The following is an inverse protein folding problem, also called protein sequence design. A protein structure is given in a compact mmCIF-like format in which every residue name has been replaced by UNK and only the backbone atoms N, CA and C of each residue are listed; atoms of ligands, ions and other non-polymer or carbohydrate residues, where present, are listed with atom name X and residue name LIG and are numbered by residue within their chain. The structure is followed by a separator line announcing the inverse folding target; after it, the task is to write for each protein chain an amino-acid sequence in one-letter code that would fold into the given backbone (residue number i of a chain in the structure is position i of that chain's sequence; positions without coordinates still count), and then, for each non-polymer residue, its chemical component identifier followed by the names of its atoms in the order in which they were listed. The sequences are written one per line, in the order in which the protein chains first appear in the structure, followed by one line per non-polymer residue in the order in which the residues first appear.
data_IF_524639805456
#
_entry.id   IF_524639805456
#
_cell.length_a   1.000
_cell.length_b   1.000
_cell.length_c   1.000
_cell.angle_alpha   90.00
_cell.angle_beta   90.00
_cell.angle_gamma   90.00
#
_symmetry.space_group_name_H-M   'P 1'
#
loop_
_entity.id
_entity.type
_entity.pdbx_description
1 polymer ?
#
# COMPACT_ATOMS: atom_id res chain seq x y z
N UNK A 1 -12.52 -19.36 12.71
CA UNK A 1 -12.52 -19.59 11.91
C UNK A 1 -11.69 -18.61 10.73
N UNK A 2 -10.31 -19.19 10.72
CA UNK A 2 -10.02 -17.89 9.83
C UNK A 2 -10.59 -17.79 8.81
N UNK A 3 -10.73 -16.81 8.07
CA UNK A 3 -11.48 -16.40 6.85
C UNK A 3 -10.26 -16.63 5.92
N UNK A 4 -10.50 -17.36 4.47
CA UNK A 4 -9.66 -16.74 3.85
C UNK A 4 -9.65 -15.68 3.56
N UNK A 5 -7.93 -14.50 3.79
CA UNK A 5 -8.05 -13.83 2.81
C UNK A 5 -8.23 -14.47 1.32
N UNK A 6 -9.32 -13.63 0.42
CA UNK A 6 -8.72 -13.78 -0.81
C UNK A 6 -8.34 -12.38 -0.86
N UNK A 7 -7.15 -12.90 -1.63
CA UNK A 7 -6.06 -11.59 -2.46
C UNK A 7 -7.10 -11.06 -3.76
N UNK A 8 -6.74 -9.77 -3.53
CA UNK A 8 -7.20 -9.32 -4.94
C UNK A 8 -6.90 -9.25 -6.36
N UNK A 9 -7.30 -9.91 -7.27
CA UNK A 9 -6.66 -10.30 -8.24
C UNK A 9 -7.21 -9.77 -9.75
N UNK A 10 -7.91 -9.11 -9.67
CA UNK A 10 -8.82 -8.43 -11.08
C UNK A 10 -8.14 -7.30 -12.07
N UNK A 11 -6.97 -6.87 -10.71
CA UNK A 11 -5.85 -6.06 -12.02
C UNK A 11 -4.98 -7.06 -12.94
N UNK A 12 -4.94 -8.39 -12.91
CA UNK A 12 -3.68 -9.16 -13.40
C UNK A 12 -5.42 -9.80 -14.74
N UNK A 13 -6.39 -9.60 -14.44
CA UNK A 13 -7.58 -10.25 -15.46
C UNK A 13 -7.73 -9.06 -16.16
N UNK A 14 -7.65 -7.93 -15.78
CA UNK A 14 -8.28 -6.97 -16.53
C UNK A 14 -6.50 -6.16 -17.54
N UNK A 15 -7.11 -5.50 -18.86
CA UNK A 15 -6.22 -4.95 -19.37
C UNK A 15 -5.88 -3.34 -18.83
N UNK A 16 -4.76 -3.11 -18.61
CA UNK A 16 -4.60 -1.50 -18.62
C UNK A 16 -4.80 -1.01 -20.02
N UNK A 17 -5.26 0.18 -19.63
CA UNK A 17 -4.65 1.37 -21.00
C UNK A 17 -3.57 1.47 -20.95
N UNK A 18 -2.51 1.71 -20.32
CA UNK A 18 -1.36 1.86 -20.29
C UNK A 18 -0.38 1.04 -19.06
N UNK A 19 0.68 0.74 -19.01
CA UNK A 19 2.05 0.83 -18.04
C UNK A 19 3.10 1.29 -18.31
N UNK A 20 3.27 2.11 -16.54
CA UNK A 20 4.86 2.70 -17.31
C UNK A 20 5.89 2.36 -16.25
N UNK A 21 6.87 2.15 -16.20
CA UNK A 21 7.95 2.43 -15.34
C UNK A 21 7.59 3.49 -14.08
N UNK A 22 7.70 3.52 -12.99
CA UNK A 22 7.74 4.29 -12.02
C UNK A 22 8.54 3.80 -10.86
N UNK A 23 8.34 4.83 -9.68
CA UNK A 23 9.32 4.34 -8.74
C UNK A 23 7.81 5.03 -7.67
N UNK A 24 7.47 4.50 -6.49
CA UNK A 24 7.21 4.69 -5.24
C UNK A 24 8.58 5.44 -4.12
N UNK A 25 8.30 5.90 -3.35
CA UNK A 25 9.22 6.69 -2.25
C UNK A 25 9.47 5.31 -1.19
N UNK A 26 10.38 5.14 -0.62
CA UNK A 26 10.71 3.64 0.15
C UNK A 26 10.06 4.04 1.24
N UNK A 27 9.63 5.56 1.64
CA UNK A 27 9.27 5.86 3.19
C UNK A 27 7.36 5.37 2.87
N UNK A 28 6.76 5.32 1.75
CA UNK A 28 5.79 4.49 1.89
C UNK A 28 5.53 3.06 1.37
N UNK A 29 6.79 2.73 0.92
CA UNK A 29 6.75 1.10 0.61
C UNK A 29 6.70 0.32 2.17
N UNK A 30 8.34 0.90 2.76
CA UNK A 30 8.26 0.47 3.97
C UNK A 30 7.16 0.63 4.73
N UNK A 31 6.36 1.37 5.45
CA UNK A 31 5.28 1.63 6.03
C UNK A 31 4.24 0.84 5.52
N UNK A 32 3.73 0.62 4.10
CA UNK A 32 2.61 -0.89 3.64
C UNK A 32 3.60 -1.94 4.44
N UNK A 33 5.14 -2.50 4.02
CA UNK A 33 5.24 -3.37 4.46
C UNK A 33 5.23 -3.70 5.89
N UNK A 34 5.38 -2.60 6.28
CA UNK A 34 5.01 -2.69 8.19
C UNK A 34 3.66 -3.03 8.25
N UNK A 35 2.98 -2.57 7.49
CA UNK A 35 1.56 -2.16 8.08
C UNK A 35 0.99 -3.71 7.88
N UNK A 36 1.31 -4.73 6.30
CA UNK A 36 1.06 -6.12 6.22
C UNK A 36 1.57 -7.15 7.09
N UNK A 37 2.75 -7.05 7.78
CA UNK A 37 3.23 -7.35 8.63
C UNK A 37 2.65 -7.74 9.80
N UNK A 38 2.46 -6.15 10.55
CA UNK A 38 1.93 -6.30 11.92
C UNK A 38 0.58 -6.46 12.18
N UNK A 39 -0.34 -6.01 11.02
CA UNK A 39 -2.21 -6.03 10.83
C UNK A 39 -2.62 -6.95 10.11
N UNK A 40 -2.46 -7.09 8.83
CA UNK A 40 -2.91 -7.94 8.67
C UNK A 40 -2.23 -8.07 6.84
N UNK A 41 -1.72 -9.11 6.54
CA UNK A 41 -1.49 -9.78 5.25
C UNK A 41 -2.03 -9.30 3.90
N UNK A 42 -3.21 -8.45 3.89
CA UNK A 42 -3.83 -7.70 3.25
C UNK A 42 -4.78 -6.35 4.00
N UNK A 43 -4.39 -5.13 3.16
CA UNK A 43 -5.13 -3.90 3.81
C UNK A 43 -6.28 -3.67 2.99
N UNK A 44 -7.27 -3.05 3.26
CA UNK A 44 -8.35 -1.73 2.64
C UNK A 44 -8.64 -0.95 3.13
N UNK A 45 -8.31 0.26 2.46
CA UNK A 45 -8.78 1.66 2.97
C UNK A 45 -9.93 2.51 2.15
N UNK A 46 -10.49 3.19 2.52
CA UNK A 46 -11.26 4.06 1.85
C UNK A 46 -10.91 5.56 1.77
N UNK A 47 -10.36 6.08 0.54
CA UNK A 47 -9.52 6.87 -0.05
C UNK A 47 -10.21 8.07 0.36
N UNK A 48 -9.84 9.00 1.85
CA UNK A 48 -10.20 9.98 2.21
C UNK A 48 -10.35 11.16 0.42
N UNK A 49 -11.58 11.83 0.84
CA UNK A 49 -11.82 12.89 -0.28
C UNK A 49 -12.11 12.46 -1.71
N UNK A 50 -12.00 11.04 -1.73
CA UNK A 50 -12.32 10.76 -3.34
C UNK A 50 -12.67 9.52 -3.27
N UNK A 51 -14.38 10.24 -3.18
CA UNK A 51 -15.80 8.74 -3.20
C UNK A 51 -15.71 7.52 -3.88
N UNK A 52 -15.92 7.05 -3.68
CA UNK A 52 -16.15 5.10 -4.17
C UNK A 52 -14.83 4.85 -4.15
N UNK A 53 -13.52 5.55 -3.83
CA UNK A 53 -12.29 5.10 -4.33
C UNK A 53 -12.18 4.10 -2.70
N UNK A 54 -11.39 2.75 -3.49
CA UNK A 54 -10.56 2.47 -2.41
C UNK A 54 -9.38 1.93 -2.56
N UNK A 55 -8.00 2.01 -1.62
CA UNK A 55 -7.38 1.29 -2.24
C UNK A 55 -6.96 0.17 -1.34
N UNK A 56 -6.45 -0.88 -1.98
CA UNK A 56 -5.82 -2.02 -1.73
C UNK A 56 -4.71 -2.68 -1.70
N UNK A 57 -3.93 -3.22 -0.64
CA UNK A 57 -2.43 -3.20 -0.11
C UNK A 57 -2.66 -4.36 -0.23
N UNK A 58 -1.49 -4.96 -1.18
CA UNK A 58 -0.93 -6.72 -0.60
C UNK A 58 0.69 -6.57 -0.86
N UNK A 59 1.43 -7.45 -0.61
CA UNK A 59 3.00 -7.64 -0.92
C UNK A 59 3.48 -6.80 -2.19
N UNK A 60 2.61 -7.94 -2.89
CA UNK A 60 3.07 -7.34 -4.18
C UNK A 60 2.42 -6.31 -5.26
N UNK A 61 1.13 -5.93 -4.78
CA UNK A 61 0.49 -5.11 -5.72
C UNK A 61 0.00 -4.16 -4.41
N UNK A 62 -0.33 -2.53 -5.14
CA UNK A 62 -1.19 -1.68 -4.47
C UNK A 62 -1.97 -1.23 -5.55
N UNK A 63 -3.58 -1.41 -5.21
CA UNK A 63 -4.37 -1.36 -6.20
C UNK A 63 -5.51 -0.16 -5.64
N UNK A 64 -5.91 0.63 -6.53
CA UNK A 64 -6.85 2.06 -6.78
C UNK A 64 -8.37 1.05 -7.45
N UNK A 65 -9.09 0.85 -6.46
CA UNK A 65 -10.37 0.35 -6.91
C UNK A 65 -11.90 1.29 -7.34
N UNK A 66 -12.16 1.47 -8.11
CA UNK A 66 -13.79 1.70 -8.16
C UNK A 66 -15.00 1.30 -7.55
N UNK A 67 -15.16 1.34 -6.55
CA UNK A 67 -16.04 -0.01 -5.65
C UNK A 67 -17.65 0.15 -5.91
N UNK A 68 -17.72 0.83 -6.69
CA UNK A 68 -19.64 1.55 -7.10
C UNK A 68 -19.49 0.66 -8.85
N UNK A 69 -18.55 -0.01 -9.61
CA UNK A 69 -18.15 -0.30 -10.80
C UNK A 69 -17.58 -1.86 -10.31
N UNK A 70 -17.84 -2.58 -9.15
CA UNK A 70 -17.60 -3.53 -8.77
C UNK A 70 -16.14 -3.77 -8.39
N UNK A 71 -15.32 -2.98 -7.51
CA UNK A 71 -14.21 -3.10 -7.57
C UNK A 71 -13.19 -2.86 -8.54
N UNK A 72 -13.71 -2.17 -9.87
CA UNK A 72 -12.94 -1.75 -11.07
C UNK A 72 -11.73 -1.28 -10.85
N UNK A 73 -10.55 -1.73 -11.20
CA UNK A 73 -9.31 -1.26 -11.36
C UNK A 73 -9.03 0.14 -11.86
N UNK A 74 -8.65 1.38 -10.85
CA UNK A 74 -8.40 2.40 -11.69
C UNK A 74 -6.76 2.48 -11.72
N UNK A 75 -5.76 2.52 -11.18
CA UNK A 75 -4.71 2.46 -10.85
C UNK A 75 -3.81 1.07 -9.68
N UNK A 76 -2.66 0.44 -10.45
CA UNK A 76 -2.45 -0.04 -9.43
C UNK A 76 -0.67 0.19 -9.50
N UNK A 77 -0.23 0.22 -8.24
CA UNK A 77 1.44 -0.31 -8.53
C UNK A 77 1.92 -1.69 -8.35
N UNK A 78 2.17 -2.17 -8.98
CA UNK A 78 2.90 -3.44 -9.31
C UNK A 78 4.47 -4.21 -9.31
N UNK A 79 4.51 -5.17 -9.37
CA UNK A 79 6.16 -5.00 -9.83
C UNK A 79 7.51 -4.71 -8.85
N UNK A 80 7.31 -4.30 -8.07
CA UNK A 80 8.29 -4.01 -6.80
C UNK A 80 9.69 -4.51 -7.07
N UNK A 81 10.61 -3.73 -7.66
CA UNK A 81 11.96 -4.51 -7.75
C UNK A 81 12.90 -3.92 -6.32
N UNK A 82 12.96 -4.91 -5.31
CA UNK A 82 13.25 -4.80 -4.09
C UNK A 82 14.32 -5.78 -3.80
N UNK A 83 14.64 -6.63 -4.77
CA UNK A 83 16.21 -7.50 -5.10
C UNK A 83 17.19 -6.45 -4.79
N UNK A 84 18.23 -7.00 -4.39
CA UNK A 84 19.71 -6.23 -4.19
C UNK A 84 19.28 -4.87 -3.74
N UNK A 85 18.72 -4.39 -2.85
CA UNK A 85 18.32 -3.00 -1.93
C UNK A 85 19.41 -3.08 -1.41
N UNK A 86 20.54 -2.06 -1.64
CA UNK A 86 21.92 -1.69 -0.74
C UNK A 86 21.29 -0.56 0.25
N UNK A 87 20.71 0.15 0.05
CA UNK A 87 19.99 1.40 0.46
C UNK A 87 18.62 1.64 1.12
N UNK A 88 17.75 1.53 2.00
CA UNK A 88 16.93 1.31 2.50
C UNK A 88 16.05 2.89 2.65
N UNK A 89 16.51 3.78 1.86
CA UNK A 89 15.76 5.19 1.30
C UNK A 89 15.78 5.07 0.34
N UNK A 90 16.28 4.49 -0.94
CA UNK A 90 16.12 4.56 -2.47
C UNK A 90 14.82 4.20 -2.61
N UNK A 91 14.45 5.36 -4.28
CA UNK A 91 12.71 4.85 -4.31
C UNK A 91 12.68 3.36 -4.92
N UNK A 92 11.96 3.06 -4.51
CA UNK A 92 11.49 1.98 -5.08
C UNK A 92 11.02 2.00 -6.66
N UNK A 93 11.87 1.05 -7.52
CA UNK A 93 10.71 0.97 -9.21
C UNK A 93 9.99 0.18 -8.99
N UNK A 94 8.75 -0.04 -9.94
CA UNK A 94 7.99 -0.39 -9.67
C UNK A 94 7.45 -0.42 -11.40
N UNK A 95 6.24 -1.24 -11.82
CA UNK A 95 4.92 -0.88 -12.90
C UNK A 95 4.20 -0.14 -12.24
N UNK A 96 2.99 0.73 -13.21
CA UNK A 96 2.14 1.78 -13.08
C UNK A 96 1.58 1.32 -13.90
N UNK A 97 0.59 0.34 -13.59
CA UNK A 97 -0.71 0.33 -14.44
C UNK A 97 -1.80 1.01 -14.35
N UNK A 98 -2.22 1.40 -15.49
CA UNK A 98 -3.44 2.67 -15.85
C UNK A 98 -4.79 1.73 -16.05
N UNK A 99 -5.60 1.99 -15.58
CA UNK A 99 -6.88 1.12 -15.97
C UNK A 99 -8.06 2.19 -16.60
N UNK A 100 -7.86 3.46 -16.04
CA UNK A 100 -9.03 4.54 -16.33
C UNK A 100 -7.79 5.87 -16.95
N UNK A 101 -8.43 6.86 -18.28
CA UNK A 101 -7.62 7.98 -18.42
C UNK A 101 -7.17 8.99 -17.65
N UNK A 102 -7.73 9.43 -16.38
CA UNK A 102 -7.58 10.46 -15.72
C UNK A 102 -6.93 9.87 -14.66
N UNK A 103 -6.28 8.65 -14.26
CA UNK A 103 -5.60 7.55 -13.11
C UNK A 103 -4.84 8.55 -12.59
N UNK A 104 -3.83 9.00 -13.26
CA UNK A 104 -2.56 9.79 -13.00
C UNK A 104 -3.16 10.72 -11.82
N UNK A 105 -4.31 11.58 -11.94
CA UNK A 105 -4.50 12.57 -11.38
C UNK A 105 -4.95 12.11 -9.59
N UNK A 106 -4.99 10.86 -9.32
CA UNK A 106 -5.28 10.32 -7.95
C UNK A 106 -4.16 9.79 -7.37
N UNK A 107 -3.43 9.71 -7.67
CA UNK A 107 -1.76 9.10 -7.35
C UNK A 107 -1.15 9.71 -6.53
N UNK A 108 -0.94 10.55 -6.33
CA UNK A 108 -0.20 11.61 -5.07
C UNK A 108 -1.25 11.22 -3.93
N UNK A 109 -2.20 11.91 -4.11
CA UNK A 109 -3.12 11.82 -3.18
C UNK A 109 -3.94 10.20 -2.44
N UNK A 110 -3.72 9.48 -3.33
CA UNK A 110 -3.59 8.18 -2.78
C UNK A 110 -2.76 7.73 -1.77
N UNK A 111 -0.93 7.97 -2.85
CA UNK A 111 -0.16 7.62 -1.48
C UNK A 111 -0.07 8.37 -0.04
N UNK A 112 -0.72 9.72 -0.33
CA UNK A 112 -0.91 10.52 0.96
C UNK A 112 -1.68 10.47 1.73
N UNK A 113 -2.95 9.48 1.55
CA UNK A 113 -3.68 9.52 1.96
C UNK A 113 -3.61 7.70 2.40
N UNK A 114 -3.00 6.80 1.93
CA UNK A 114 -2.45 5.50 2.07
C UNK A 114 -1.59 5.90 4.08
N UNK A 115 -0.24 7.06 3.38
CA UNK A 115 0.29 7.45 4.42
C UNK A 115 -0.11 7.64 5.75
N UNK A 116 -1.17 8.54 5.72
CA UNK A 116 -1.98 9.23 6.84
C UNK A 116 -2.78 7.68 7.42
N UNK A 117 -3.37 6.74 7.20
CA UNK A 117 -4.47 6.20 7.47
C UNK A 117 -3.29 4.98 7.90
N UNK A 118 -2.49 4.62 7.44
CA UNK A 118 -2.13 3.80 7.63
C UNK A 118 -0.77 3.73 8.79
N UNK A 119 -0.38 5.02 9.29
CA UNK A 119 -0.08 5.90 10.35
C UNK A 119 -0.55 5.76 11.77
N UNK A 120 -2.42 6.03 11.48
CA UNK A 120 -3.13 6.24 12.56
C UNK A 120 -3.71 4.94 12.73
N UNK A 121 -3.13 3.92 12.06
CA UNK A 121 -3.54 2.53 12.48
C UNK A 121 -2.79 1.29 12.77
N UNK A 122 -1.39 2.02 12.66
CA UNK A 122 0.06 1.53 13.00
C UNK A 122 -0.08 2.08 14.67
N UNK A 123 -0.21 3.13 14.96
CA UNK A 123 -0.19 3.47 16.57
C UNK A 123 -1.16 2.99 17.37
N UNK A 124 -2.75 2.96 16.70
CA UNK A 124 -3.83 2.24 17.61
C UNK A 124 -2.91 0.95 18.14
N UNK A 125 -2.45 0.10 17.04
CA UNK A 125 -2.15 -1.35 17.23
C UNK A 125 -0.88 -1.07 18.33
N UNK A 126 0.27 -0.27 17.96
CA UNK A 126 1.12 0.24 19.30
C UNK A 126 0.77 0.59 20.71
N UNK A 127 -0.51 0.94 20.68
CA UNK A 127 -0.74 1.74 21.85
C UNK A 127 -1.42 0.39 22.62
N UNK A 128 -1.97 -0.67 22.19
CA UNK A 128 -2.83 -1.77 22.48
C UNK A 128 -1.84 -2.69 23.12
N UNK A 129 -0.49 -3.06 22.70
CA UNK A 129 0.80 -3.79 23.82
C UNK A 129 1.58 -3.16 24.32
N UNK A 130 1.69 -3.12 26.00
CA UNK A 130 1.88 -2.53 26.55
C UNK A 130 3.68 -2.58 26.35
N UNK A 131 4.63 -1.55 25.81
CA UNK A 131 5.46 -1.71 24.65
C UNK A 131 6.86 -1.40 26.53
N UNK A 132 7.12 -3.01 26.59
CA UNK A 132 7.84 -2.83 27.41
C UNK A 132 9.37 -2.24 27.04
N UNK A 133 9.59 -1.14 28.07
CA UNK A 133 10.71 0.11 27.63
C UNK A 133 12.06 -1.08 28.00
N UNK A 134 12.74 -1.52 27.37
CA UNK A 134 13.94 -2.17 27.44
C UNK A 134 15.02 -0.98 27.87
N UNK A 135 15.44 -0.93 29.48
CA UNK A 135 16.40 0.60 30.05
C UNK A 135 18.00 0.33 29.00
N UNK A 136 18.14 1.19 28.45
CA UNK A 136 19.28 0.77 27.50
C UNK A 136 19.98 1.52 29.05
N UNK A 137 21.33 0.32 29.18
CA UNK A 137 22.06 0.43 29.93
C UNK A 137 23.47 1.21 29.17
N UNK A 138 23.83 2.69 30.20
CA UNK A 138 25.34 3.14 29.80
C UNK A 138 25.80 2.36 30.67
N UNK A 139 26.70 2.20 30.33
CA UNK A 139 28.39 1.61 30.62
C UNK A 139 29.18 2.66 29.94
N UNK A 140 29.26 3.53 31.20
CA UNK A 140 30.23 4.93 31.12
C UNK A 140 31.49 4.39 32.02
#
# INVERSE_FOLDING_TARGET
MKLFNKMYTRHNEIQPLQTTVGKVSAVYYNHVQTGLKRINKSLRYSIPTLKHLDLILHDDAWIVVDTVLNDMPILAWTDFNVDHRENLHEPIKCNIKFFHYAADMIMNKTLEAMELLLGEELDTEISGDSSDIIPFKNDS
#
